data_IF_898644920087
#
_entry.id   IF_898644920087
#
_cell.length_a   1.000
_cell.length_b   1.000
_cell.length_c   1.000
_cell.angle_alpha   90.00
_cell.angle_beta   90.00
_cell.angle_gamma   90.00
#
_symmetry.space_group_name_H-M   'P 1'
#
loop_
_entity.id
_entity.type
_entity.pdbx_description
1 polymer ?
#
# COMPACT_ATOMS: atom_id res chain seq x y z
N UNK A 1 -27.64 5.23 -20.01
CA UNK A 1 -26.70 6.58 -20.40
C UNK A 1 -26.03 7.06 -18.79
N UNK A 2 -24.77 6.96 -18.55
CA UNK A 2 -24.20 7.31 -17.09
C UNK A 2 -23.84 8.63 -17.80
N UNK A 3 -24.33 9.80 -16.32
CA UNK A 3 -23.80 11.35 -16.34
C UNK A 3 -22.84 11.22 -15.54
N UNK A 4 -21.88 12.01 -15.72
CA UNK A 4 -20.52 12.20 -14.45
C UNK A 4 -20.48 14.02 -14.20
N UNK A 5 -20.20 14.01 -12.99
CA UNK A 5 -19.77 15.26 -12.88
C UNK A 5 -18.09 15.43 -12.23
N UNK A 6 -17.58 16.59 -12.93
CA UNK A 6 -16.15 16.93 -12.49
C UNK A 6 -15.74 17.35 -10.72
N UNK A 7 -15.24 16.84 -10.24
CA UNK A 7 -14.42 16.83 -9.07
C UNK A 7 -12.77 16.87 -8.74
N UNK A 8 -12.78 18.43 -7.93
CA UNK A 8 -11.33 18.33 -7.12
C UNK A 8 -10.87 17.43 -6.29
N UNK A 9 -10.00 16.49 -6.08
CA UNK A 9 -9.46 16.01 -5.70
C UNK A 9 -7.96 16.48 -5.12
N UNK A 10 -7.18 16.01 -3.91
CA UNK A 10 -6.13 15.64 -3.68
C UNK A 10 -5.66 14.21 -3.98
N UNK A 11 -4.48 14.40 -5.42
CA UNK A 11 -4.30 13.07 -5.37
C UNK A 11 -2.62 13.17 -4.64
N UNK A 12 -2.68 12.10 -4.45
CA UNK A 12 -0.87 11.74 -4.21
C UNK A 12 -0.06 12.01 -4.95
N UNK A 13 1.13 12.89 -4.71
CA UNK A 13 1.84 12.46 -5.88
C UNK A 13 3.67 12.16 -5.66
N UNK A 14 3.83 11.85 -4.59
CA UNK A 14 4.89 10.93 -3.71
C UNK A 14 4.86 10.45 -2.41
N UNK A 15 5.23 10.32 -1.67
CA UNK A 15 5.74 9.57 -0.47
C UNK A 15 7.31 9.56 -0.20
N UNK A 16 7.96 9.66 0.81
CA UNK A 16 9.58 9.01 1.09
C UNK A 16 9.32 8.05 1.78
N UNK A 17 9.91 7.12 2.05
CA UNK A 17 10.20 5.85 2.84
C UNK A 17 10.72 6.21 4.42
N UNK A 18 9.90 6.46 5.20
CA UNK A 18 10.33 6.78 6.68
C UNK A 18 11.79 5.98 6.89
N UNK A 19 12.17 4.78 6.57
CA UNK A 19 13.00 4.07 7.19
C UNK A 19 14.37 4.84 6.20
N UNK A 20 14.12 4.80 5.01
CA UNK A 20 15.58 4.58 4.15
C UNK A 20 15.47 6.21 3.11
N UNK A 21 14.51 7.02 3.68
CA UNK A 21 14.76 7.86 3.02
C UNK A 21 14.10 7.85 1.46
N UNK A 22 14.19 6.80 0.80
CA UNK A 22 14.02 6.84 -0.89
C UNK A 22 12.76 7.60 -0.41
N UNK A 23 12.74 8.63 -2.06
CA UNK A 23 11.72 9.02 -2.59
C UNK A 23 10.61 8.15 -3.68
N UNK A 24 9.12 7.94 -3.42
CA UNK A 24 8.61 7.11 -4.07
C UNK A 24 7.48 8.11 -4.60
N UNK A 25 7.68 7.70 -6.15
CA UNK A 25 6.85 8.24 -7.32
C UNK A 25 5.80 7.58 -8.11
N UNK A 26 4.46 8.30 -8.43
CA UNK A 26 3.69 6.79 -9.09
C UNK A 26 3.92 6.25 -10.42
N UNK A 27 5.01 7.09 -11.09
CA UNK A 27 5.46 6.25 -12.39
C UNK A 27 6.49 5.21 -11.87
N UNK A 28 6.84 4.89 -10.79
CA UNK A 28 7.80 4.01 -10.71
C UNK A 28 7.03 2.72 -10.47
N UNK A 29 7.37 1.50 -11.06
CA UNK A 29 6.79 0.16 -10.23
C UNK A 29 6.78 0.13 -9.20
N UNK A 30 8.02 0.50 -8.19
CA UNK A 30 7.84 0.36 -6.76
C UNK A 30 6.88 1.58 -5.86
N UNK A 31 5.96 1.61 -6.71
CA UNK A 31 5.23 2.90 -5.63
C UNK A 31 4.31 1.84 -5.48
N UNK A 32 3.62 1.12 -6.53
CA UNK A 32 2.66 0.16 -6.54
C UNK A 32 2.31 -1.04 -5.25
N UNK A 33 3.56 -1.10 -4.57
CA UNK A 33 4.22 -2.14 -3.59
C UNK A 33 4.97 -1.94 -2.89
N UNK A 34 4.52 -0.32 -2.30
CA UNK A 34 5.02 0.46 -0.85
C UNK A 34 3.63 -0.07 0.01
N UNK A 35 4.03 0.15 1.12
CA UNK A 35 3.10 0.02 2.50
C UNK A 35 2.72 1.22 3.16
N UNK A 36 1.54 1.32 3.07
CA UNK A 36 1.21 3.03 3.80
C UNK A 36 0.41 2.78 5.13
N UNK A 37 0.76 3.34 6.01
CA UNK A 37 -0.62 3.12 7.31
C UNK A 37 -1.45 4.32 7.70
N UNK A 38 -2.23 4.55 7.69
CA UNK A 38 -2.54 6.25 8.42
C UNK A 38 -3.93 5.72 9.07
N UNK A 39 -3.92 5.75 10.41
CA UNK A 39 -4.91 5.64 11.47
C UNK A 39 -5.03 7.07 12.43
N UNK A 40 -5.83 6.77 13.07
CA UNK A 40 -6.00 7.72 14.48
C UNK A 40 -6.13 6.92 15.12
N UNK A 41 -5.78 6.44 16.28
CA UNK A 41 -5.53 5.63 17.32
C UNK A 41 -6.77 5.83 18.75
N UNK A 42 -7.61 5.33 19.16
CA UNK A 42 -8.76 5.14 19.83
C UNK A 42 -8.26 5.11 21.21
N UNK A 43 -9.15 4.87 21.63
CA UNK A 43 -8.78 5.05 23.39
C UNK A 43 -8.15 3.69 24.03
N UNK A 44 -6.98 3.83 24.84
CA UNK A 44 -6.18 3.03 25.47
C UNK A 44 -5.20 2.55 24.35
N UNK A 45 -5.21 3.34 23.48
CA UNK A 45 -3.63 3.04 22.34
C UNK A 45 -2.32 2.95 22.90
N UNK A 46 -1.85 1.94 22.37
CA UNK A 46 -0.14 2.11 23.31
C UNK A 46 0.51 2.99 22.27
N UNK A 47 -0.30 4.33 21.51
CA UNK A 47 0.64 5.56 21.18
C UNK A 47 0.06 6.40 20.99
N UNK A 48 -1.07 6.43 22.40
CA UNK A 48 -1.61 7.26 22.98
C UNK A 48 -3.01 7.74 22.19
N UNK A 49 -4.02 8.30 23.12
CA UNK A 49 -5.49 8.45 22.59
C UNK A 49 -5.25 9.59 21.93
N UNK A 50 -6.22 9.39 20.30
CA UNK A 50 -6.62 10.23 19.37
C UNK A 50 -5.16 10.49 18.43
N UNK A 51 -3.83 9.99 18.94
CA UNK A 51 -2.56 10.35 18.02
C UNK A 51 -3.22 9.81 16.97
N UNK A 52 -2.45 10.30 15.40
CA UNK A 52 -2.72 9.64 14.22
C UNK A 52 -0.90 9.05 14.00
N UNK A 53 -1.19 7.86 13.61
CA UNK A 53 -0.30 6.65 13.29
C UNK A 53 -0.04 6.45 12.04
N UNK A 54 1.06 7.43 11.11
CA UNK A 54 0.93 7.18 9.95
C UNK A 54 2.69 6.75 9.50
N UNK A 55 2.65 5.39 8.82
CA UNK A 55 4.30 5.09 8.36
C UNK A 55 4.13 4.77 6.65
N UNK A 56 5.00 5.22 5.68
CA UNK A 56 5.67 5.10 4.57
C UNK A 56 6.52 4.20 4.27
N UNK A 57 6.71 2.93 4.13
CA UNK A 57 7.55 1.86 3.77
C UNK A 57 7.80 1.74 1.95
N UNK A 58 9.12 1.77 1.39
CA UNK A 58 9.16 1.24 0.41
C UNK A 58 9.23 -1.20 0.62
N UNK A 59 9.09 -1.25 -0.70
CA UNK A 59 8.86 -3.01 -0.61
C UNK A 59 9.93 -3.67 0.21
N UNK A 60 11.26 -2.87 -0.05
CA UNK A 60 12.60 -3.26 0.71
C UNK A 60 12.77 -3.25 1.93
N UNK A 61 12.27 -2.45 2.58
CA UNK A 61 11.98 -1.91 3.95
C UNK A 61 11.03 -2.89 4.52
N UNK A 62 9.70 -2.68 3.92
CA UNK A 62 8.78 -4.23 4.45
C UNK A 62 9.30 -5.33 4.10
N UNK A 63 10.41 -5.81 3.64
CA UNK A 63 10.94 -6.72 4.18
C UNK A 63 12.21 -7.24 5.07
N UNK A 64 12.68 -5.97 5.28
CA UNK A 64 13.18 -5.72 6.18
C UNK A 64 12.73 -5.92 7.33
N UNK A 65 11.95 -4.67 7.84
CA UNK A 65 11.13 -4.60 9.07
C UNK A 65 10.24 -5.50 9.62
N UNK A 66 9.52 -5.85 8.61
CA UNK A 66 8.26 -7.11 8.73
C UNK A 66 9.04 -8.43 9.18
N UNK A 67 10.21 -8.60 9.26
CA UNK A 67 11.43 -9.86 8.61
C UNK A 67 10.40 -11.55 8.69
N UNK A 68 10.44 -12.15 9.89
CA UNK A 68 9.64 -13.52 9.74
C UNK A 68 8.23 -13.06 10.12
N UNK A 69 7.91 -12.15 10.63
CA UNK A 69 6.18 -11.81 10.47
C UNK A 69 5.31 -11.96 9.30
N UNK A 70 6.47 -11.79 8.44
CA UNK A 70 5.18 -11.86 7.10
C UNK A 70 4.68 -13.06 6.72
N UNK A 71 3.72 -13.11 6.02
CA UNK A 71 2.94 -14.61 5.36
C UNK A 71 2.94 -14.10 4.01
N UNK A 72 3.23 -15.22 3.54
CA UNK A 72 3.21 -15.48 2.04
C UNK A 72 2.62 -16.40 1.20
N UNK A 73 1.83 -16.39 0.59
CA UNK A 73 0.85 -17.18 -0.08
C UNK A 73 1.45 -17.35 -1.38
N UNK A 74 1.50 -18.11 -2.28
CA UNK A 74 1.85 -18.66 -3.25
C UNK A 74 0.84 -18.64 -4.33
N UNK A 75 0.44 -17.55 -5.27
CA UNK A 75 -1.08 -18.35 -6.05
C UNK A 75 -1.32 -20.02 -6.15
N UNK A 76 -2.49 -20.03 -6.58
CA UNK A 76 -2.98 -21.30 -6.88
C UNK A 76 -3.40 -20.97 -8.54
N UNK A 77 -3.33 -22.82 -9.05
CA UNK A 77 -4.10 -22.85 -10.27
C UNK A 77 -5.27 -21.99 -10.27
N UNK A 78 -6.01 -21.92 -9.33
CA UNK A 78 -7.64 -21.34 -9.45
C UNK A 78 -7.31 -20.02 -9.10
N UNK A 79 -6.05 -19.15 -8.88
CA UNK A 79 -6.18 -17.65 -9.04
C UNK A 79 -6.17 -17.11 -10.74
N UNK A 80 -5.63 -18.36 -11.82
CA UNK A 80 -5.01 -18.37 -12.69
C UNK A 80 -5.24 -19.20 -13.64
N UNK A 81 -6.90 -19.55 -13.89
CA UNK A 81 -7.57 -20.37 -14.68
C UNK A 81 -7.25 -20.07 -15.84
N UNK A 82 -6.79 -21.30 -17.17
CA UNK A 82 -6.41 -21.38 -18.39
C UNK A 82 -7.58 -20.52 -19.21
N UNK A 83 -6.89 -19.57 -20.00
CA UNK A 83 -7.56 -18.93 -21.02
C UNK A 83 -8.71 -19.67 -21.81
N UNK A 84 -9.59 -19.32 -22.30
CA UNK A 84 -10.75 -20.35 -23.06
C UNK A 84 -10.12 -20.53 -24.46
N UNK A 85 -9.38 -21.83 -24.31
CA UNK A 85 -9.08 -21.71 -26.18
C UNK A 85 -9.88 -21.32 -27.30
N UNK A 86 -9.70 -20.08 -27.52
CA UNK A 86 -10.48 -19.93 -28.85
C UNK A 86 -10.79 -20.72 -29.77
N UNK A 87 -11.84 -21.11 -30.01
CA UNK A 87 -12.40 -21.77 -31.41
C UNK A 87 -12.08 -20.79 -32.53
#
# INVERSE_FOLDING_TARGET
MREYQPKTVQKLSACTCDRCQRRLTPDEGEWQERLSINYVGGFDSVFDDGNTVSIDLCQQCVREVLGAWRQITPPTEADFPPSPVGH
#
